data_IF_738621027277
#
_entry.id   IF_738621027277
#
_cell.length_a   1.000
_cell.length_b   1.000
_cell.length_c   1.000
_cell.angle_alpha   90.00
_cell.angle_beta   90.00
_cell.angle_gamma   90.00
#
_symmetry.space_group_name_H-M   'P 1'
#
loop_
_entity.id
_entity.type
_entity.pdbx_description
1 polymer ?
#
# COMPACT_ATOMS: atom_id res chain seq x y z
N UNK A 1 32.90 8.08 53.14
CA UNK A 1 31.57 8.85 52.57
C UNK A 1 31.24 7.21 53.32
N UNK A 2 30.00 7.85 53.74
CA UNK A 2 29.16 6.46 54.15
C UNK A 2 28.43 6.00 53.17
N UNK A 3 28.10 4.48 53.48
CA UNK A 3 27.03 3.52 52.43
C UNK A 3 25.53 4.65 51.69
N UNK A 4 25.09 4.73 52.37
CA UNK A 4 23.99 5.93 52.19
C UNK A 4 24.43 7.02 51.48
N UNK A 5 25.80 7.64 51.48
CA UNK A 5 26.25 8.81 50.89
C UNK A 5 26.43 7.86 49.10
N UNK A 6 27.25 6.66 49.18
CA UNK A 6 27.45 5.82 48.01
C UNK A 6 26.37 5.61 47.22
N UNK A 7 24.96 5.19 48.26
CA UNK A 7 23.74 4.72 47.63
C UNK A 7 23.08 6.32 46.63
N UNK A 8 23.24 7.34 47.51
CA UNK A 8 22.66 8.55 46.87
C UNK A 8 22.88 9.16 45.90
N UNK A 9 24.73 9.03 45.91
CA UNK A 9 25.57 9.46 44.59
C UNK A 9 25.40 8.37 43.20
N UNK A 10 25.07 6.84 43.78
CA UNK A 10 25.02 5.93 42.28
C UNK A 10 23.03 6.58 41.56
N UNK A 11 22.53 6.41 42.62
CA UNK A 11 20.66 6.85 42.40
C UNK A 11 20.60 8.21 41.44
N UNK A 12 21.37 9.26 42.22
CA UNK A 12 21.56 10.60 41.14
C UNK A 12 22.53 10.43 39.67
N UNK A 13 23.34 9.58 40.29
CA UNK A 13 24.59 9.07 38.55
C UNK A 13 23.36 8.73 37.49
N UNK A 14 22.84 7.41 38.22
CA UNK A 14 21.32 6.58 37.34
C UNK A 14 20.44 7.25 36.54
N UNK A 15 20.13 8.19 37.31
CA UNK A 15 18.94 9.79 36.71
C UNK A 15 19.24 10.27 36.05
N UNK A 16 21.08 10.99 36.01
CA UNK A 16 21.58 11.75 34.94
C UNK A 16 22.37 10.81 33.75
N UNK A 17 22.53 9.54 33.79
CA UNK A 17 23.07 8.70 33.03
C UNK A 17 21.48 8.48 31.58
N UNK A 18 20.59 8.20 32.72
CA UNK A 18 19.19 8.36 31.84
C UNK A 18 18.45 9.58 31.13
N UNK A 19 18.89 10.55 31.91
CA UNK A 19 18.77 11.51 31.21
C UNK A 19 19.46 12.22 30.36
N UNK A 20 20.31 11.66 29.94
CA UNK A 20 21.33 12.44 29.22
C UNK A 20 22.27 13.04 29.25
N UNK A 21 22.14 13.25 30.68
CA UNK A 21 23.28 14.63 30.90
C UNK A 21 24.17 14.07 32.02
N UNK A 22 25.52 13.12 31.25
CA UNK A 22 26.26 13.21 32.39
C UNK A 22 27.65 13.88 32.87
N UNK A 23 27.97 14.33 33.67
CA UNK A 23 28.94 15.04 34.62
C UNK A 23 30.34 14.58 34.33
N UNK A 24 30.41 13.31 34.71
CA UNK A 24 31.94 12.83 34.77
C UNK A 24 32.17 11.32 34.08
N UNK A 25 31.24 10.88 32.95
CA UNK A 25 31.50 9.52 32.26
C UNK A 25 31.40 10.36 31.07
N UNK A 26 31.47 9.15 30.29
CA UNK A 26 31.24 9.19 28.55
C UNK A 26 29.56 9.18 28.51
N UNK A 27 28.77 9.01 29.31
CA UNK A 27 27.18 8.82 28.59
C UNK A 27 26.87 7.29 28.52
N UNK A 28 27.79 6.39 28.33
CA UNK A 28 27.40 5.10 27.79
C UNK A 28 26.79 4.97 29.01
N UNK A 29 25.90 4.10 28.78
CA UNK A 29 24.73 3.04 29.89
C UNK A 29 25.22 1.85 30.28
N UNK A 30 26.64 1.60 30.49
CA UNK A 30 27.18 0.39 31.13
C UNK A 30 27.41 0.81 32.82
N UNK A 31 28.20 -0.26 33.49
CA UNK A 31 28.32 -0.33 34.88
C UNK A 31 29.65 0.96 35.17
N UNK A 32 30.45 0.69 34.14
CA UNK A 32 32.13 1.86 34.13
C UNK A 32 31.77 2.98 34.70
N UNK A 33 30.61 3.44 33.28
CA UNK A 33 30.41 4.62 33.16
C UNK A 33 29.34 5.27 34.52
N UNK A 34 28.38 4.54 34.67
CA UNK A 34 27.81 5.04 36.10
C UNK A 34 28.49 4.66 37.51
N UNK A 35 29.96 3.70 37.44
CA UNK A 35 30.80 3.79 38.43
C UNK A 35 31.30 5.37 38.37
N UNK A 36 31.88 5.72 37.31
CA UNK A 36 32.50 6.79 36.91
C UNK A 36 31.93 8.64 37.40
N UNK A 37 30.50 7.70 36.91
CA UNK A 37 29.50 9.52 37.15
C UNK A 37 29.20 9.51 38.67
N UNK A 38 29.21 8.15 39.30
CA UNK A 38 28.87 8.75 40.85
C UNK A 38 29.75 8.57 41.72
N UNK A 39 30.66 8.65 41.02
CA UNK A 39 32.16 8.91 41.84
C UNK A 39 32.67 7.39 42.44
N UNK A 40 32.07 6.78 42.59
CA UNK A 40 32.56 5.20 42.97
C UNK A 40 33.26 4.02 42.59
N UNK A 41 33.87 3.28 43.72
CA UNK A 41 34.44 2.20 42.37
C UNK A 41 33.78 0.83 42.59
N UNK A 42 33.87 0.24 40.65
CA UNK A 42 32.79 -0.69 40.72
C UNK A 42 32.50 -1.73 41.48
N UNK A 43 33.24 -2.43 42.33
CA UNK A 43 33.86 -3.14 43.48
C UNK A 43 32.69 -2.69 44.27
N UNK A 44 32.49 -1.83 44.75
CA UNK A 44 31.05 -1.17 45.31
C UNK A 44 29.66 -1.78 45.11
N UNK A 45 29.58 -1.11 43.34
CA UNK A 45 28.26 -2.05 42.93
C UNK A 45 28.04 -2.68 42.58
N UNK A 46 29.24 -3.97 42.34
CA UNK A 46 29.28 -5.03 42.66
C UNK A 46 28.93 -5.94 43.51
N UNK A 47 29.69 -5.83 44.64
CA UNK A 47 29.48 -6.88 45.65
C UNK A 47 29.01 -5.65 47.09
N UNK A 48 28.53 -4.50 46.92
CA UNK A 48 27.74 -3.85 48.39
C UNK A 48 26.25 -3.24 47.90
N UNK A 49 25.97 -3.00 46.27
CA UNK A 49 24.94 -1.95 45.96
C UNK A 49 24.55 -3.50 44.87
N UNK A 50 24.29 -4.40 45.31
CA UNK A 50 23.73 -5.46 43.96
C UNK A 50 22.40 -4.89 43.76
N UNK A 51 21.68 -4.65 44.61
CA UNK A 51 20.38 -3.74 44.31
C UNK A 51 20.54 -2.85 43.39
N UNK A 52 21.35 -1.57 43.95
CA UNK A 52 21.38 -0.93 42.59
C UNK A 52 21.90 -1.08 41.29
N UNK A 53 22.85 -2.09 40.96
CA UNK A 53 22.73 -2.47 39.73
C UNK A 53 22.19 -3.49 39.07
N UNK A 54 21.34 -3.87 39.77
CA UNK A 54 19.83 -4.75 39.32
C UNK A 54 18.83 -3.89 38.45
N UNK A 55 18.68 -2.84 39.27
CA UNK A 55 18.13 -1.87 39.01
C UNK A 55 18.22 -0.97 37.64
N UNK A 56 19.74 -1.01 37.74
CA UNK A 56 19.97 0.05 36.48
C UNK A 56 19.99 -1.11 35.59
N UNK A 57 20.23 -2.17 35.32
CA UNK A 57 19.84 -3.38 34.22
C UNK A 57 18.52 -3.60 33.97
N UNK A 58 17.48 -3.23 34.68
CA UNK A 58 16.13 -3.52 34.82
C UNK A 58 15.84 -2.54 33.87
N UNK A 59 16.02 -1.06 34.16
CA UNK A 59 15.67 0.09 33.54
C UNK A 59 16.31 0.75 32.15
N UNK A 60 17.54 -0.32 32.10
CA UNK A 60 17.98 -0.22 30.82
C UNK A 60 17.69 -1.17 29.78
N UNK A 61 17.01 -2.45 30.12
CA UNK A 61 16.28 -3.13 29.61
C UNK A 61 14.86 -2.35 28.61
N UNK A 62 14.51 -2.20 30.01
CA UNK A 62 12.78 -1.24 30.19
C UNK A 62 13.23 -0.29 28.59
N UNK A 63 14.26 0.07 28.36
CA UNK A 63 14.60 1.27 27.62
C UNK A 63 15.54 0.75 26.05
N UNK A 64 15.99 -0.22 26.19
CA UNK A 64 16.46 -0.79 25.62
C UNK A 64 15.93 -2.21 24.70
N UNK A 65 14.89 -2.91 25.47
CA UNK A 65 14.31 -3.78 25.09
C UNK A 65 13.14 -2.59 23.55
N UNK A 66 13.10 -3.35 22.82
CA UNK A 66 11.90 -2.93 21.38
C UNK A 66 10.76 -2.65 21.63
N UNK A 67 9.86 -1.48 22.19
CA UNK A 67 9.00 -1.40 23.04
C UNK A 67 7.87 -1.86 21.82
N UNK A 68 6.91 -2.55 22.85
CA UNK A 68 6.30 -2.94 21.64
C UNK A 68 5.24 -2.73 20.53
N UNK A 69 5.09 -1.33 21.18
CA UNK A 69 4.69 0.20 20.21
C UNK A 69 5.54 0.04 18.87
N UNK A 70 7.00 -0.10 19.29
CA UNK A 70 8.25 -0.34 18.14
C UNK A 70 8.14 -1.24 16.87
N UNK A 71 7.75 -2.59 17.59
CA UNK A 71 7.03 -3.75 16.86
C UNK A 71 6.30 -3.87 16.11
N UNK A 72 4.98 -3.15 16.72
CA UNK A 72 3.83 -2.88 15.84
C UNK A 72 4.16 -1.77 14.81
N UNK A 73 4.87 -1.43 15.05
CA UNK A 73 5.17 0.04 13.81
C UNK A 73 5.76 -0.71 12.98
N UNK A 74 7.09 -1.75 12.91
CA UNK A 74 7.72 -2.33 12.09
C UNK A 74 6.94 -2.98 11.10
N UNK A 75 5.78 -4.06 11.82
CA UNK A 75 4.71 -5.00 11.01
C UNK A 75 3.97 -3.73 10.07
N UNK A 76 3.75 -2.73 10.81
CA UNK A 76 2.97 -1.82 9.85
C UNK A 76 3.68 -1.44 8.58
N UNK A 77 4.82 -1.08 9.23
CA UNK A 77 5.54 -1.12 8.08
C UNK A 77 6.05 -1.68 7.07
N UNK A 78 5.86 -3.19 7.66
CA UNK A 78 6.32 -4.09 6.55
C UNK A 78 5.00 -4.26 5.51
N UNK A 79 3.39 -3.81 6.28
CA UNK A 79 2.24 -3.91 5.77
C UNK A 79 1.95 -3.19 4.75
N UNK A 80 2.44 -1.80 5.21
CA UNK A 80 2.43 -0.92 4.18
C UNK A 80 3.03 -0.64 2.89
N UNK A 81 4.22 -1.10 3.49
CA UNK A 81 5.59 -1.62 1.83
C UNK A 81 5.06 -2.34 0.89
N UNK A 82 4.26 -3.71 1.76
CA UNK A 82 3.71 -5.23 0.36
C UNK A 82 2.57 -4.22 0.15
N UNK A 83 1.78 -3.41 0.64
CA UNK A 83 0.68 -2.60 -0.12
C UNK A 83 0.73 -1.89 -1.05
N UNK A 84 2.23 -0.74 -0.91
CA UNK A 84 2.96 0.09 -1.57
C UNK A 84 2.94 -0.77 -2.66
N UNK A 85 3.96 -1.95 -2.64
CA UNK A 85 4.49 -2.96 -3.72
C UNK A 85 3.31 -3.33 -4.75
N UNK A 86 2.27 -3.87 -4.27
CA UNK A 86 1.11 -4.19 -4.83
C UNK A 86 0.50 -3.28 -5.78
N UNK A 87 -0.05 -1.96 -5.02
CA UNK A 87 -0.16 -1.16 -6.12
C UNK A 87 0.40 -0.57 -7.32
N UNK A 88 1.97 -0.35 -6.99
CA UNK A 88 2.81 -0.21 -7.93
C UNK A 88 2.79 -0.70 -9.40
N UNK A 89 2.44 -2.22 -8.57
CA UNK A 89 2.78 -3.57 -10.04
C UNK A 89 1.52 -3.16 -10.51
N UNK A 90 -0.15 -3.08 -9.52
CA UNK A 90 -1.02 -2.64 -10.23
C UNK A 90 -1.74 -2.00 -11.36
N UNK A 91 -0.68 -0.71 -11.10
CA UNK A 91 -0.76 0.35 -11.76
C UNK A 91 0.49 0.32 -13.14
N UNK A 92 1.40 -0.18 -12.99
CA UNK A 92 2.27 -0.92 -14.02
C UNK A 92 1.32 -1.75 -15.01
N UNK A 93 1.08 -2.62 -14.68
CA UNK A 93 -0.12 -3.35 -15.63
C UNK A 93 -1.06 -2.32 -16.43
N UNK A 94 -2.15 -1.46 -15.25
CA UNK A 94 -2.98 -1.18 -16.18
C UNK A 94 -2.08 0.24 -17.20
N UNK A 95 -0.95 0.67 -16.85
CA UNK A 95 -0.19 1.85 -17.85
C UNK A 95 -0.25 0.88 -19.19
N UNK A 96 0.71 -0.49 -18.78
CA UNK A 96 0.92 -1.39 -20.07
C UNK A 96 -0.29 -1.58 -20.69
N UNK A 97 -1.73 -1.83 -20.33
CA UNK A 97 -2.65 -2.00 -20.83
C UNK A 97 -3.40 -0.74 -21.97
N UNK A 98 -3.28 0.35 -21.08
CA UNK A 98 -3.57 1.44 -21.64
C UNK A 98 -2.81 1.59 -22.87
N UNK A 99 -1.29 1.45 -22.65
CA UNK A 99 -0.72 2.04 -24.02
C UNK A 99 -0.61 0.84 -25.07
N UNK A 100 -1.48 -0.43 -24.99
CA UNK A 100 -1.51 -1.05 -26.07
C UNK A 100 -3.02 -0.65 -26.30
N UNK A 101 -4.08 -0.44 -25.99
CA UNK A 101 -5.30 0.09 -26.03
C UNK A 101 -5.44 1.37 -27.10
N UNK A 102 -4.13 2.54 -26.87
CA UNK A 102 -3.64 3.47 -27.30
C UNK A 102 -3.09 2.92 -28.51
N UNK A 103 -2.37 2.14 -28.57
CA UNK A 103 -1.35 1.71 -30.13
C UNK A 103 -2.72 1.35 -31.02
N UNK A 104 -3.46 0.28 -30.60
CA UNK A 104 -4.83 -0.39 -31.26
C UNK A 104 -5.38 0.57 -31.63
N UNK A 105 -6.02 1.80 -30.92
CA UNK A 105 -7.08 2.88 -31.61
C UNK A 105 -5.90 3.54 -32.68
N UNK A 106 -4.81 3.73 -32.50
CA UNK A 106 -4.16 4.72 -33.35
C UNK A 106 -4.24 3.74 -35.24
N UNK A 107 -3.72 2.75 -34.73
CA UNK A 107 -3.80 1.31 -36.18
C UNK A 107 -5.06 1.83 -36.68
N UNK A 108 -6.54 1.42 -35.54
CA UNK A 108 -7.71 1.67 -35.88
C UNK A 108 -8.28 2.87 -36.54
N UNK A 109 -7.53 4.03 -36.88
CA UNK A 109 -7.78 5.55 -36.72
C UNK A 109 -6.85 5.72 -38.09
N UNK A 110 -6.09 4.97 -38.11
CA UNK A 110 -5.36 5.46 -39.47
C UNK A 110 -6.20 4.52 -40.87
N UNK A 111 -6.65 2.69 -40.28
CA UNK A 111 -7.08 2.27 -41.22
C UNK A 111 -8.01 3.06 -41.50
N UNK A 112 -9.44 3.35 -40.92
CA UNK A 112 -10.08 4.29 -41.03
C UNK A 112 -10.13 5.23 -42.17
N UNK A 113 -9.33 5.80 -41.75
CA UNK A 113 -8.54 7.15 -42.28
C UNK A 113 -8.34 7.10 -44.10
N UNK A 114 -7.77 5.31 -44.35
CA UNK A 114 -7.00 5.07 -45.52
C UNK A 114 -8.57 4.40 -46.07
N UNK A 115 -9.40 4.24 -45.46
CA UNK A 115 -10.38 3.22 -46.07
C UNK A 115 -12.08 5.26 -46.58
N UNK A 116 -11.67 5.90 -45.84
CA UNK A 116 -12.21 7.03 -45.98
C UNK A 116 -11.84 7.99 -47.42
N UNK A 117 -10.64 7.64 -47.54
CA UNK A 117 -10.09 8.06 -48.70
C UNK A 117 -10.35 7.36 -49.77
N UNK A 118 -10.31 6.25 -49.82
CA UNK A 118 -10.20 5.03 -50.94
C UNK A 118 -11.61 5.33 -51.44
N UNK A 119 -12.63 5.37 -50.40
CA UNK A 119 -13.84 5.90 -51.04
C UNK A 119 -14.24 6.99 -51.66
N UNK A 120 -13.67 8.05 -50.97
CA UNK A 120 -13.64 9.36 -52.11
C UNK A 120 -13.29 9.23 -53.19
N UNK A 121 -11.53 8.49 -53.03
CA UNK A 121 -11.23 8.27 -54.58
C UNK A 121 -11.90 7.20 -55.78
N UNK A 122 -12.73 6.34 -55.18
CA UNK A 122 -13.57 5.86 -56.38
C UNK A 122 -14.45 6.54 -57.10
N UNK A 123 -13.81 6.33 -58.81
CA UNK A 123 -14.32 7.05 -59.27
C UNK A 123 -16.05 7.12 -59.30
N UNK A 124 -16.59 7.76 -59.82
CA UNK A 124 -17.97 7.99 -59.77
C UNK A 124 -18.91 6.90 -60.50
N UNK A 125 -19.26 5.47 -60.05
CA UNK A 125 -20.27 4.73 -60.39
C UNK A 125 -21.02 4.68 -61.56
N UNK A 126 -21.06 4.58 -62.37
CA UNK A 126 -21.91 5.35 -63.65
C UNK A 126 -23.78 4.37 -63.35
N UNK A 127 -24.19 5.24 -62.29
CA UNK A 127 -25.55 4.92 -61.86
C UNK A 127 -25.76 3.54 -61.36
N UNK A 128 -25.76 3.98 -60.23
CA UNK A 128 -27.22 3.09 -59.05
C UNK A 128 -28.17 4.31 -59.60
N UNK A 129 -29.24 3.57 -60.90
CA UNK A 129 -29.93 4.70 -61.22
C UNK A 129 -31.22 4.49 -60.27
N UNK A 130 -31.28 5.63 -59.02
CA UNK A 130 -32.48 5.99 -58.03
C UNK A 130 -33.17 6.07 -59.31
N UNK A 131 -33.84 5.33 -59.26
CA UNK A 131 -35.34 5.62 -59.50
C UNK A 131 -36.21 6.38 -58.82
N UNK A 132 -37.34 7.11 -59.44
CA UNK A 132 -38.12 8.16 -58.23
C UNK A 132 -38.47 7.58 -57.51
N UNK A 133 -38.52 7.80 -56.18
CA UNK A 133 -39.49 7.31 -55.53
C UNK A 133 -41.44 7.65 -55.80
N UNK A 134 -42.03 6.72 -56.28
CA UNK A 134 -43.10 6.81 -56.53
C UNK A 134 -44.25 6.85 -55.30
N UNK A 135 -44.76 8.11 -54.86
CA UNK A 135 -45.34 8.32 -53.55
C UNK A 135 -46.40 7.47 -53.54
N UNK A 136 -46.91 6.49 -53.06
CA UNK A 136 -47.86 5.42 -53.00
C UNK A 136 -47.60 3.71 -52.46
N UNK A 137 -46.38 3.64 -52.17
CA UNK A 137 -46.26 2.09 -51.72
C UNK A 137 -45.71 2.65 -50.12
N UNK A 138 -46.44 2.25 -49.11
CA UNK A 138 -46.65 2.03 -47.46
C UNK A 138 -45.33 1.13 -47.57
N UNK A 139 -44.24 1.85 -46.91
CA UNK A 139 -42.83 0.49 -46.37
C UNK A 139 -43.49 -0.65 -46.10
N UNK A 140 -43.33 -1.61 -46.03
CA UNK A 140 -43.68 -2.77 -45.16
C UNK A 140 -43.45 -2.37 -43.64
N UNK A 141 -44.41 -2.59 -42.84
CA UNK A 141 -43.83 -2.11 -41.38
C UNK A 141 -42.58 -3.24 -40.48
N UNK A 142 -41.60 -2.79 -40.45
CA UNK A 142 -40.41 -3.53 -40.20
C UNK A 142 -40.56 -4.14 -38.50
N UNK A 143 -41.62 -5.14 -38.63
CA UNK A 143 -41.52 -6.32 -37.79
C UNK A 143 -39.75 -5.83 -37.07
N UNK A 144 -39.56 -5.69 -35.66
CA UNK A 144 -38.60 -5.90 -34.58
C UNK A 144 -39.01 -7.21 -34.39
N UNK A 145 -38.80 -7.95 -35.03
CA UNK A 145 -38.08 -9.47 -34.57
C UNK A 145 -36.94 -9.38 -34.62
N UNK A 146 -35.60 -9.45 -33.65
CA UNK A 146 -34.63 -9.56 -33.61
C UNK A 146 -34.26 -11.26 -33.76
N UNK A 147 -33.66 -11.35 -35.08
CA UNK A 147 -33.65 -12.26 -35.66
C UNK A 147 -31.96 -11.68 -36.05
N UNK A 148 -30.96 -12.37 -35.18
CA UNK A 148 -29.85 -12.88 -35.47
C UNK A 148 -29.23 -13.62 -36.81
N UNK A 149 -29.63 -12.83 -37.56
CA UNK A 149 -28.49 -13.23 -38.68
C UNK A 149 -27.32 -12.87 -38.97
N UNK A 150 -26.90 -14.59 -38.52
CA UNK A 150 -24.76 -14.85 -38.59
C UNK A 150 -24.68 -14.09 -40.22
N UNK A 151 -23.61 -13.08 -40.30
CA UNK A 151 -22.44 -13.36 -41.73
C UNK A 151 -21.22 -13.70 -41.36
N UNK A 152 -20.94 -14.04 -42.34
CA UNK A 152 -19.97 -15.10 -42.14
C UNK A 152 -18.86 -14.62 -41.89
N UNK A 153 -18.18 -15.12 -40.83
CA UNK A 153 -16.94 -14.65 -39.99
C UNK A 153 -16.00 -15.11 -40.72
N UNK A 154 -15.25 -14.43 -41.33
CA UNK A 154 -13.59 -14.53 -41.28
C UNK A 154 -13.13 -14.70 -39.82
N UNK A 155 -12.60 -15.76 -39.50
CA UNK A 155 -12.30 -16.25 -38.34
C UNK A 155 -10.50 -16.06 -37.78
N UNK A 156 -10.44 -15.01 -36.98
CA UNK A 156 -9.27 -15.28 -36.94
C UNK A 156 -9.46 -14.81 -34.93
N UNK A 157 -8.74 -16.53 -34.60
CA UNK A 157 -8.70 -16.74 -33.04
C UNK A 157 -7.53 -16.67 -32.64
N UNK A 158 -7.85 -15.27 -32.12
CA UNK A 158 -6.60 -15.24 -30.47
C UNK A 158 -6.85 -16.04 -29.14
N UNK A 159 -6.58 -17.19 -29.32
CA UNK A 159 -6.41 -18.12 -28.27
C UNK A 159 -5.97 -17.07 -26.55
N UNK A 160 -6.79 -16.58 -26.03
CA UNK A 160 -6.21 -16.19 -24.53
C UNK A 160 -7.33 -17.21 -23.54
N UNK A 161 -6.36 -18.03 -22.82
CA UNK A 161 -6.50 -18.70 -22.31
C UNK A 161 -6.66 -18.05 -20.76
N UNK A 162 -8.01 -17.89 -20.73
CA UNK A 162 -8.39 -17.16 -19.14
C UNK A 162 -8.72 -18.19 -17.85
N UNK A 163 -7.48 -18.34 -17.40
CA UNK A 163 -7.38 -19.09 -16.00
C UNK A 163 -8.35 -18.51 -15.35
N UNK A 164 -9.09 -19.32 -14.22
CA UNK A 164 -10.20 -19.31 -13.47
C UNK A 164 -9.28 -18.45 -11.95
N UNK A 165 -9.68 -17.43 -11.49
CA UNK A 165 -9.13 -17.24 -10.23
C UNK A 165 -10.85 -16.79 -9.61
N UNK A 166 -11.21 -17.65 -8.99
CA UNK A 166 -12.34 -17.04 -8.03
C UNK A 166 -12.28 -15.52 -7.16
N UNK A 167 -13.32 -15.10 -7.48
CA UNK A 167 -13.90 -14.32 -6.20
C UNK A 167 -14.28 -14.53 -5.17
N UNK A 168 -13.51 -14.05 -3.81
CA UNK A 168 -13.82 -14.26 -2.13
C UNK A 168 -14.88 -12.95 -1.87
N UNK A 169 -15.83 -13.77 -0.85
CA UNK A 169 -17.25 -12.26 -0.98
C UNK A 169 -16.66 -11.66 0.10
N UNK A 170 -16.74 -10.58 -0.10
CA UNK A 170 -16.86 -9.22 0.52
C UNK A 170 -17.30 -9.37 1.96
N UNK A 171 -17.74 -9.13 3.24
CA UNK A 171 -18.00 -8.96 4.24
C UNK A 171 -17.39 -8.15 4.79
N UNK A 172 -18.81 -6.62 5.07
CA UNK A 172 -18.38 -5.94 5.82
C UNK A 172 -18.17 -5.99 7.20
N UNK A 173 -17.47 -5.71 8.25
CA UNK A 173 -17.61 -5.96 9.50
C UNK A 173 -18.94 -4.50 9.93
N UNK A 174 -19.96 -5.12 10.75
CA UNK A 174 -20.75 -4.76 11.43
C UNK A 174 -20.88 -2.90 12.04
N UNK A 175 -21.91 -2.44 11.70
CA UNK A 175 -21.91 -1.07 12.23
C UNK A 175 -22.19 -1.44 13.66
N UNK A 176 -20.98 -1.00 14.48
CA UNK A 176 -20.98 -1.21 16.45
C UNK A 176 -21.72 -0.18 16.81
N UNK A 177 -23.04 -0.48 17.40
CA UNK A 177 -24.29 0.49 17.78
C UNK A 177 -23.67 1.13 19.50
N UNK A 178 -23.40 2.02 19.01
CA UNK A 178 -23.21 2.88 20.74
C UNK A 178 -24.41 2.82 21.52
N UNK A 179 -24.23 2.00 22.75
CA UNK A 179 -25.28 2.61 23.87
C UNK A 179 -25.47 4.23 24.46
N UNK A 180 -26.54 4.53 25.08
CA UNK A 180 -26.97 5.80 25.12
C UNK A 180 -25.95 6.29 26.03
N UNK A 181 -25.84 7.57 26.30
CA UNK A 181 -25.55 8.36 27.18
C UNK A 181 -26.46 9.19 27.95
N UNK A 182 -27.30 9.10 28.65
CA UNK A 182 -28.37 10.39 29.54
C UNK A 182 -27.75 10.51 31.12
N UNK A 183 -27.65 11.61 31.08
CA UNK A 183 -27.52 12.27 32.27
C UNK A 183 -26.58 13.30 32.54
N UNK A 184 -27.42 14.43 32.35
CA UNK A 184 -27.29 15.28 33.42
C UNK A 184 -28.44 16.27 33.65
#
# INVERSE_FOLDING_TARGET
MTDEDDRRAITAAMQRLFAGTPLRSSGKLDIVSLAQEAGVKRIKLTHKHTDLKDLFYAQRRTRDGVPDNEVKLREQIAALQKTNQSLRDERDRYRLTSETFARALHVLTIENDNFRRDARNLPPHPSSGLRPFAPGRTPPAWNVHSEVRSSPRMSLTVVLAGSDMARPPHTLPGTSRWPGRSGS
#
